data_IF_659852783707
#
_entry.id   IF_659852783707
#
_cell.length_a   1.000
_cell.length_b   1.000
_cell.length_c   1.000
_cell.angle_alpha   90.00
_cell.angle_beta   90.00
_cell.angle_gamma   90.00
#
_symmetry.space_group_name_H-M   'P 1'
#
loop_
_entity.id
_entity.type
_entity.pdbx_description
1 polymer ?
#
# COMPACT_ATOMS: atom_id res chain seq x y z
N UNK A 1 2.35 34.34 -15.27
CA UNK A 1 2.07 33.22 -15.54
C UNK A 1 0.56 32.43 -14.75
N UNK A 2 0.11 32.05 -15.45
CA UNK A 2 -1.13 30.93 -14.84
C UNK A 2 -0.47 29.61 -14.98
N UNK A 3 -0.36 28.86 -14.35
CA UNK A 3 -0.05 27.20 -14.04
C UNK A 3 -1.86 26.71 -14.30
N UNK A 4 -2.12 26.15 -15.34
CA UNK A 4 -3.47 25.73 -15.54
C UNK A 4 -3.08 24.16 -15.09
N UNK A 5 -3.44 23.82 -13.73
CA UNK A 5 -3.72 22.28 -13.55
C UNK A 5 -4.86 21.36 -14.60
N UNK A 6 -4.69 21.28 -15.41
CA UNK A 6 -5.39 20.06 -16.21
C UNK A 6 -5.90 19.08 -15.15
N UNK A 7 -6.94 18.80 -14.21
CA UNK A 7 -7.25 17.44 -13.64
C UNK A 7 -8.25 16.62 -14.78
N UNK A 8 -7.24 15.63 -14.95
CA UNK A 8 -8.08 14.36 -15.99
C UNK A 8 -9.11 13.32 -15.15
N UNK A 9 -10.14 13.81 -15.19
CA UNK A 9 -10.71 12.67 -14.16
C UNK A 9 -10.81 11.19 -14.27
N UNK A 10 -10.30 10.63 -14.74
CA UNK A 10 -9.96 9.48 -15.55
C UNK A 10 -8.95 8.58 -15.16
N UNK A 11 -7.92 9.55 -14.58
CA UNK A 11 -6.53 9.20 -14.33
C UNK A 11 -6.43 8.62 -12.87
N UNK A 12 -7.42 8.82 -12.20
CA UNK A 12 -7.10 8.32 -10.73
C UNK A 12 -8.05 7.35 -10.04
N UNK A 13 -7.92 6.05 -10.79
CA UNK A 13 -7.97 4.95 -10.27
C UNK A 13 -7.00 4.24 -10.66
N UNK A 14 -5.91 4.34 -10.13
CA UNK A 14 -4.51 3.73 -9.52
C UNK A 14 -3.34 4.91 -9.45
N UNK A 15 -3.44 5.63 -7.91
CA UNK A 15 -2.57 5.70 -7.65
C UNK A 15 -1.11 5.14 -8.28
N UNK A 16 -0.26 6.17 -8.47
CA UNK A 16 0.98 6.23 -9.75
C UNK A 16 1.52 6.51 -8.72
N UNK A 17 1.85 5.43 -7.32
CA UNK A 17 2.89 5.39 -6.28
C UNK A 17 4.29 5.37 -6.82
N UNK A 18 4.89 6.64 -6.53
CA UNK A 18 6.46 6.38 -7.19
C UNK A 18 6.75 5.74 -6.32
N UNK A 19 7.62 4.86 -6.90
CA UNK A 19 8.35 3.68 -6.32
C UNK A 19 9.26 4.76 -5.13
N UNK A 20 9.71 5.97 -5.06
CA UNK A 20 10.33 6.83 -4.22
C UNK A 20 9.65 7.25 -3.05
N UNK A 21 7.82 7.17 -2.99
CA UNK A 21 7.33 7.36 -2.12
C UNK A 21 6.81 6.53 -1.57
N UNK A 22 6.98 4.60 -2.61
CA UNK A 22 6.88 3.35 -1.49
C UNK A 22 7.66 3.59 -0.74
N UNK A 23 9.26 3.39 -1.13
CA UNK A 23 10.30 3.84 -0.39
C UNK A 23 9.98 4.56 0.90
N UNK A 24 9.72 5.32 0.97
CA UNK A 24 9.64 6.31 2.04
C UNK A 24 8.73 6.54 3.28
N UNK A 25 7.81 5.53 2.78
CA UNK A 25 6.02 5.24 3.43
C UNK A 25 6.54 3.37 4.08
N UNK A 26 6.50 3.69 5.94
CA UNK A 26 6.29 2.80 6.20
C UNK A 26 4.98 2.65 6.54
N UNK A 27 5.27 0.97 6.49
CA UNK A 27 3.91 0.46 6.98
C UNK A 27 3.44 -0.77 7.97
N UNK A 28 2.78 -0.89 8.62
CA UNK A 28 2.17 -1.34 10.19
C UNK A 28 1.40 -2.73 9.73
N UNK A 29 2.19 -3.88 9.75
CA UNK A 29 0.89 -5.04 10.05
C UNK A 29 1.01 -5.55 11.06
N UNK A 30 -0.26 -5.65 11.93
CA UNK A 30 -0.41 -6.43 12.45
C UNK A 30 -0.85 -8.27 12.46
N UNK A 31 0.36 -9.22 13.11
CA UNK A 31 0.16 -10.25 12.43
C UNK A 31 -1.33 -10.45 13.87
N UNK A 32 -1.66 -12.05 13.84
CA UNK A 32 -2.56 -12.85 14.41
C UNK A 32 -2.31 -12.91 16.04
N UNK A 33 -0.90 -13.08 16.12
CA UNK A 33 -0.12 -13.13 17.42
C UNK A 33 -0.47 -11.92 18.05
N UNK A 34 -0.75 -10.68 17.32
CA UNK A 34 -0.79 -9.66 18.17
C UNK A 34 1.06 -8.88 17.81
N UNK A 35 1.92 -9.59 17.62
CA UNK A 35 3.13 -8.56 17.13
C UNK A 35 2.56 -8.10 15.98
N UNK A 36 3.55 -7.03 15.57
CA UNK A 36 3.42 -5.88 14.54
C UNK A 36 4.64 -5.30 13.75
N UNK A 37 4.40 -5.94 12.70
CA UNK A 37 6.10 -6.04 11.81
C UNK A 37 5.98 -4.48 10.63
N UNK A 38 7.21 -3.90 10.70
CA UNK A 38 7.26 -2.61 9.55
C UNK A 38 7.83 -3.37 8.99
N UNK A 39 7.38 -2.47 7.68
CA UNK A 39 7.90 -2.64 6.14
C UNK A 39 7.61 -1.38 5.00
N UNK A 40 8.68 -1.34 4.78
CA UNK A 40 8.75 -0.10 3.79
C UNK A 40 7.27 -0.75 2.21
N UNK A 41 6.93 0.37 1.87
CA UNK A 41 6.09 0.30 0.43
C UNK A 41 6.09 -1.01 -0.60
N UNK A 42 7.76 -0.55 -0.97
CA UNK A 42 8.52 -1.56 -1.60
C UNK A 42 8.98 -2.44 -1.43
N UNK A 43 8.94 -2.94 0.18
CA UNK A 43 9.27 -4.46 0.07
C UNK A 43 8.78 -5.40 0.34
N UNK A 44 8.86 -6.72 -0.20
CA UNK A 44 8.03 -7.68 -0.59
C UNK A 44 8.25 -8.65 0.56
N UNK A 45 6.65 -8.63 0.90
CA UNK A 45 6.05 -9.87 1.69
C UNK A 45 5.28 -10.95 1.51
N UNK A 46 6.05 -12.12 2.09
CA UNK A 46 5.17 -13.63 1.81
C UNK A 46 3.65 -13.70 2.72
N UNK A 47 2.45 -13.31 2.14
CA UNK A 47 1.53 -13.69 2.56
C UNK A 47 0.66 -14.43 2.09
N UNK A 48 0.32 -15.25 2.84
CA UNK A 48 -1.58 -16.80 2.37
C UNK A 48 0.03 -17.52 1.58
N UNK A 49 1.41 -17.85 1.59
CA UNK A 49 1.71 -18.18 -0.31
C UNK A 49 2.14 -17.16 -1.35
N UNK A 50 1.72 -15.89 -1.02
CA UNK A 50 1.56 -15.23 -2.19
C UNK A 50 2.24 -14.02 -2.33
N UNK A 51 3.69 -13.46 -2.76
CA UNK A 51 4.64 -12.30 -2.54
C UNK A 51 3.76 -11.15 -2.87
N UNK A 52 3.89 -10.40 -2.17
CA UNK A 52 2.82 -8.70 -2.05
C UNK A 52 4.00 -7.36 -1.73
N UNK A 53 4.10 -6.58 -2.24
CA UNK A 53 4.56 -5.21 -1.56
C UNK A 53 3.52 -4.97 -0.64
N UNK A 54 4.52 -4.34 0.64
CA UNK A 54 3.95 -4.06 1.78
C UNK A 54 2.46 -2.78 1.53
N UNK A 55 2.72 -1.96 0.26
CA UNK A 55 1.77 -1.35 -0.12
C UNK A 55 0.70 -2.05 -0.51
N UNK A 56 1.08 -3.10 -1.16
CA UNK A 56 -0.38 -3.75 -1.72
C UNK A 56 -0.98 -4.60 -0.88
N UNK A 57 -0.17 -5.36 -0.37
CA UNK A 57 -0.80 -5.97 0.76
C UNK A 57 -1.24 -5.17 2.08
N UNK A 58 -0.94 -4.12 2.67
CA UNK A 58 -1.35 -3.19 3.36
C UNK A 58 -2.71 -2.46 2.76
N UNK A 59 -3.05 -2.55 1.65
CA UNK A 59 -4.34 -1.84 0.93
C UNK A 59 -5.43 -3.39 1.19
N UNK A 60 -5.21 -4.29 0.39
CA UNK A 60 -5.66 -5.57 1.18
C UNK A 60 -6.61 -5.82 2.21
N UNK A 61 -5.21 -5.88 3.27
CA UNK A 61 -5.85 -6.01 4.34
C UNK A 61 -6.51 -4.64 4.84
N UNK A 62 -6.54 -3.64 4.66
CA UNK A 62 -7.18 -2.47 5.06
C UNK A 62 -8.52 -2.38 4.49
N UNK A 63 -8.70 -2.72 3.45
CA UNK A 63 -10.43 -2.74 2.85
C UNK A 63 -10.79 -4.16 3.39
N UNK A 64 -10.22 -4.44 4.14
CA UNK A 64 -11.86 -5.94 5.09
C UNK A 64 -11.56 -7.42 4.26
N UNK A 65 -10.54 -7.56 3.70
CA UNK A 65 -10.65 -9.06 3.07
C UNK A 65 -9.56 -9.92 3.76
N UNK A 66 -8.90 -9.05 5.00
CA UNK A 66 -8.58 -10.21 5.96
C UNK A 66 -8.46 -9.93 7.32
N UNK A 67 -9.74 -8.72 7.77
CA UNK A 67 -9.69 -7.79 8.78
C UNK A 67 -11.24 -8.20 9.60
N UNK A 68 -12.26 -9.13 9.30
CA UNK A 68 -13.27 -9.65 9.77
C UNK A 68 -13.41 -10.86 9.97
N UNK A 69 -13.17 -11.61 11.05
CA UNK A 69 -14.08 -12.57 12.01
C UNK A 69 -13.42 -12.48 13.01
#
# INVERSE_FOLDING_TARGET
GCTTFRFNPEAFQGVLVKEQDLKNTLYKFTLEDGTVVEARGDEEIDYDGELHTAANLFDAIKDGYYGRM
#
